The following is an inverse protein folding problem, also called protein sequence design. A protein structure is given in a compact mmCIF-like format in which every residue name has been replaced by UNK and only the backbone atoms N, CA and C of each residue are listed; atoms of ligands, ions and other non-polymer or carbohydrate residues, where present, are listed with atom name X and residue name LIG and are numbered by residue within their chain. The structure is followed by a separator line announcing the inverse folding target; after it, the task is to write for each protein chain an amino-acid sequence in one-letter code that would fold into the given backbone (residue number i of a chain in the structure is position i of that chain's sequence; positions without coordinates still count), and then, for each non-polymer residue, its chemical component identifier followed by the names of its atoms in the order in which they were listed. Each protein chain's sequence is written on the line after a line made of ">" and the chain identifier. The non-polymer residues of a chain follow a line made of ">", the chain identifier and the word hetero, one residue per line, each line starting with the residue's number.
data_IF_291111896327
#
_entry.id   IF_291111896327
#
_cell.length_a   1.000
_cell.length_b   1.000
_cell.length_c   1.000
_cell.angle_alpha   90.00
_cell.angle_beta   90.00
_cell.angle_gamma   90.00
#
_symmetry.space_group_name_H-M   'P 1'
#
loop_
_entity.id
_entity.type
_entity.pdbx_description
1 polymer ?
#
# COMPACT_ATOMS: atom_id res chain seq x y z
N UNK A 1 11.52 -3.69 -9.08
CA UNK A 1 10.82 -3.70 -8.16
C UNK A 1 10.58 -2.81 -7.24
N UNK A 2 10.81 -2.43 -6.29
CA UNK A 2 11.26 -0.83 -5.72
C UNK A 2 10.40 0.21 -6.32
N UNK A 3 11.50 0.53 -7.46
CA UNK A 3 10.90 1.63 -8.14
C UNK A 3 9.48 1.92 -9.04
N UNK A 4 9.15 0.47 -9.17
CA UNK A 4 7.74 0.45 -9.54
C UNK A 4 6.55 0.42 -8.14
N UNK A 5 6.49 0.15 -7.28
CA UNK A 5 6.06 0.57 -6.20
C UNK A 5 5.82 1.95 -5.81
N UNK A 6 7.16 2.57 -6.02
CA UNK A 6 6.90 3.84 -5.88
C UNK A 6 6.64 4.84 -6.53
N UNK A 7 6.55 4.67 -8.19
CA UNK A 7 5.78 5.08 -9.13
C UNK A 7 4.43 4.91 -8.72
N UNK A 8 3.99 3.73 -8.66
CA UNK A 8 2.43 3.13 -8.52
C UNK A 8 2.16 4.21 -7.28
N UNK A 9 2.43 4.62 -6.82
CA UNK A 9 2.21 5.60 -5.54
C UNK A 9 2.75 7.04 -5.39
N UNK A 10 2.94 7.41 -6.72
CA UNK A 10 2.98 8.67 -6.88
C UNK A 10 2.01 10.06 -6.62
N UNK A 11 0.61 9.41 -6.46
CA UNK A 11 -0.22 10.36 -6.51
C UNK A 11 -0.59 10.39 -4.36
N UNK A 12 0.23 9.19 -3.76
CA UNK A 12 0.20 9.45 -2.67
C UNK A 12 1.39 9.56 -2.09
N UNK A 13 1.19 10.43 -0.89
CA UNK A 13 2.42 10.69 -0.02
C UNK A 13 2.88 9.58 1.07
N UNK A 14 3.82 8.95 1.05
CA UNK A 14 4.42 7.68 1.90
C UNK A 14 5.62 7.80 2.29
N UNK A 15 5.28 6.91 3.39
CA UNK A 15 6.94 6.56 4.37
C UNK A 15 7.13 5.35 4.84
N UNK A 16 5.99 4.64 3.70
CA UNK A 16 5.68 3.58 4.21
C UNK A 16 6.06 2.41 2.89
N UNK A 17 7.27 2.96 1.71
CA UNK A 17 8.04 2.32 0.75
C UNK A 17 8.94 1.38 1.48
N UNK A 18 9.07 0.09 1.89
CA UNK A 18 10.08 -0.90 2.38
C UNK A 18 9.79 -2.19 2.25
N UNK A 19 10.68 -2.74 2.29
CA UNK A 19 10.75 -4.34 2.19
C UNK A 19 9.47 -5.11 2.95
N UNK A 20 9.34 -4.57 3.99
CA UNK A 20 8.10 -5.30 4.87
C UNK A 20 6.97 -5.24 4.77
N UNK A 21 6.83 -4.18 3.10
CA UNK A 21 5.43 -3.82 2.81
C UNK A 21 5.05 -4.35 1.50
N UNK A 22 5.93 -5.15 0.91
CA UNK A 22 5.64 -5.80 -0.48
C UNK A 22 4.62 -6.87 -0.83
N UNK A 23 4.21 -7.47 0.22
CA UNK A 23 2.95 -8.24 0.12
C UNK A 23 1.71 -7.30 0.35
N UNK A 24 2.29 -5.87 0.86
CA UNK A 24 0.72 -4.87 0.58
C UNK A 24 0.85 -4.24 -0.43
N UNK A 25 1.75 -4.48 -1.47
CA UNK A 25 1.55 -3.37 -2.35
C UNK A 25 0.15 -3.59 -3.24
N UNK A 26 0.57 -2.77 -4.18
CA UNK A 26 -0.84 -2.35 -4.86
C UNK A 26 -0.99 -3.59 -6.12
N UNK A 27 0.12 -4.21 -6.24
CA UNK A 27 0.73 -5.39 -7.49
C UNK A 27 0.27 -6.55 -6.53
N UNK A 28 0.39 -6.79 -5.44
CA UNK A 28 0.03 -7.98 -4.73
C UNK A 28 -1.63 -7.85 -4.26
N UNK A 29 -2.47 -7.33 -4.33
CA UNK A 29 -4.14 -7.23 -4.83
C UNK A 29 -4.43 -7.54 -6.65
N UNK A 30 -5.17 -8.42 -6.38
CA UNK A 30 -6.52 -8.83 -7.57
C UNK A 30 -6.85 -7.28 -8.12
N UNK A 31 -6.61 -6.93 -9.38
CA UNK A 31 -7.33 -5.10 -10.37
C UNK A 31 -8.70 -5.75 -9.57
N UNK A 32 -9.25 -4.41 -9.53
CA UNK A 32 -10.36 -3.72 -9.40
C UNK A 32 -11.59 -4.74 -10.28
N UNK A 33 -11.31 -5.06 -11.33
CA UNK A 33 -11.92 -5.53 -12.29
C UNK A 33 -12.81 -6.64 -12.19
N UNK A 34 -12.14 -7.79 -10.80
CA UNK A 34 -12.82 -8.50 -10.73
C UNK A 34 -13.75 -8.92 -10.09
N UNK A 35 -14.50 -7.49 -9.56
CA UNK A 35 -15.77 -7.29 -8.67
C UNK A 35 -17.02 -6.72 -9.01
N UNK A 36 -16.50 -6.10 -10.28
CA UNK A 36 -17.80 -5.32 -10.56
C UNK A 36 -18.52 -6.11 -11.15
N UNK A 37 -19.11 -7.53 -11.30
CA UNK A 37 -20.34 -8.17 -11.36
C UNK A 37 -21.27 -8.24 -10.46
N UNK A 38 -20.82 -7.62 -9.22
CA UNK A 38 -21.67 -7.99 -7.82
C UNK A 38 -21.73 -6.53 -7.17
N UNK A 39 -21.19 -5.30 -7.87
CA UNK A 39 -21.17 -4.33 -6.82
C UNK A 39 -21.21 -3.27 -7.81
N UNK A 40 -22.01 -1.94 -7.28
CA UNK A 40 -21.73 -0.89 -7.91
C UNK A 40 -20.80 0.18 -7.41
N UNK A 41 -20.14 0.79 -8.21
CA UNK A 41 -19.11 1.85 -7.61
C UNK A 41 -19.41 3.42 -7.29
N UNK A 42 -19.82 3.70 -6.34
CA UNK A 42 -20.57 4.92 -5.63
C UNK A 42 -19.28 6.09 -5.75
N UNK A 43 -18.30 5.46 -5.83
CA UNK A 43 -17.03 6.69 -5.45
C UNK A 43 -15.40 5.87 -5.46
N UNK A 44 -14.61 6.65 -5.85
CA UNK A 44 -13.47 6.58 -5.72
C UNK A 44 -12.88 7.47 -4.53
N UNK A 45 -12.42 6.75 -3.86
CA UNK A 45 -11.08 7.44 -2.52
C UNK A 45 -9.94 7.70 -2.81
N UNK A 46 -8.96 8.05 -3.21
CA UNK A 46 -7.72 8.16 -3.16
C UNK A 46 -6.95 8.90 -1.32
N UNK A 47 -6.11 8.03 -1.16
CA UNK A 47 -5.04 8.22 0.05
C UNK A 47 -4.74 9.59 -0.09
N UNK A 48 -4.49 10.36 0.41
CA UNK A 48 -3.65 11.76 0.45
C UNK A 48 -2.46 10.90 1.84
N UNK A 49 -2.77 10.06 2.31
CA UNK A 49 -1.11 9.67 3.02
C UNK A 49 -1.67 8.17 3.69
N UNK A 50 -0.62 7.02 3.27
CA UNK A 50 -0.66 5.90 3.67
C UNK A 50 -0.12 5.54 4.88
N UNK A 51 -0.58 5.62 6.54
CA UNK A 51 0.89 5.28 7.25
C UNK A 51 0.61 3.52 7.26
N UNK A 52 2.22 2.86 6.77
CA UNK A 52 2.49 1.84 7.82
C UNK A 52 2.64 1.19 8.76
N UNK A 53 3.06 0.71 9.64
CA UNK A 53 3.25 0.55 11.02
C UNK A 53 4.73 -0.33 10.55
N UNK A 54 6.23 0.05 11.08
CA UNK A 54 7.25 -1.27 10.71
C UNK A 54 8.10 -1.44 11.60
N UNK A 55 8.14 -2.62 11.66
CA UNK A 55 8.87 -3.17 13.17
C UNK A 55 10.82 -2.92 13.17
N UNK A 56 10.93 -2.33 12.44
CA UNK A 56 12.23 -1.60 12.01
C UNK A 56 12.54 -0.77 13.38
N UNK A 57 11.57 0.28 14.22
CA UNK A 57 11.42 0.93 15.45
C UNK A 57 11.23 0.47 16.72
N UNK A 58 11.32 -0.97 16.84
CA UNK A 58 11.76 -1.94 18.23
C UNK A 58 12.65 -1.34 18.98
N UNK A 59 12.22 -1.22 19.88
CA UNK A 59 13.29 -0.30 20.88
C UNK A 59 13.98 -1.66 21.50
N UNK A 60 15.66 -1.45 20.85
CA UNK A 60 16.89 -2.44 21.26
C UNK A 60 16.43 -3.24 22.73
N UNK A 61 15.62 -2.87 23.75
CA UNK A 61 15.22 -3.74 24.78
C UNK A 61 14.34 -4.53 24.93
N UNK A 62 13.70 -5.01 23.71
CA UNK A 62 12.42 -5.58 23.55
C UNK A 62 13.10 -6.69 22.43
N UNK A 63 14.35 -7.73 23.01
CA UNK A 63 14.74 -9.00 22.32
C UNK A 63 14.61 -10.06 23.69
#
# INVERSE_FOLDING_TARGET
>A
MYHYITESMHDVWTTSVTEETLDEAPMAYKPMTHIHETVDIIEHIQPVYNFKASEYNKPHWKK
#
